data_IF_889859557593
#
_entry.id   IF_889859557593
#
_cell.length_a   1.000
_cell.length_b   1.000
_cell.length_c   1.000
_cell.angle_alpha   90.00
_cell.angle_beta   90.00
_cell.angle_gamma   90.00
#
_symmetry.space_group_name_H-M   'P 1'
#
loop_
_entity.id
_entity.type
_entity.pdbx_description
1 polymer ?
#
# COMPACT_ATOMS: atom_id res chain seq x y z
N UNK A 1 27.48 0.19 -27.35
CA UNK A 1 27.43 -0.48 -28.98
C UNK A 1 27.78 -2.12 -28.39
N UNK A 2 28.12 -2.51 -27.78
CA UNK A 2 28.71 -4.09 -26.88
C UNK A 2 27.38 -4.71 -26.84
N UNK A 3 26.08 -4.14 -26.19
CA UNK A 3 25.24 -5.18 -25.13
C UNK A 3 24.36 -5.43 -26.25
N UNK A 4 24.39 -5.33 -27.51
CA UNK A 4 22.74 -5.43 -28.19
C UNK A 4 22.75 -6.82 -28.51
N UNK A 5 23.75 -7.98 -28.44
CA UNK A 5 24.08 -9.16 -29.10
C UNK A 5 23.38 -10.09 -28.33
N UNK A 6 22.48 -10.05 -27.30
CA UNK A 6 22.19 -10.57 -26.44
C UNK A 6 20.09 -10.72 -26.14
N UNK A 7 19.69 -10.11 -27.47
CA UNK A 7 18.61 -10.10 -27.77
C UNK A 7 17.66 -9.77 -26.86
N UNK A 8 18.66 -9.07 -25.56
CA UNK A 8 17.01 -8.67 -24.56
C UNK A 8 16.68 -7.32 -25.02
N UNK A 9 16.12 -6.77 -25.98
CA UNK A 9 15.94 -5.12 -25.86
C UNK A 9 15.59 -4.73 -24.37
N UNK A 10 16.58 -4.15 -23.61
CA UNK A 10 16.59 -3.46 -22.75
C UNK A 10 15.67 -2.18 -23.15
N UNK A 11 14.57 -1.87 -23.57
CA UNK A 11 13.76 -0.85 -23.97
C UNK A 11 14.34 0.13 -22.69
N UNK A 12 14.28 1.37 -23.47
CA UNK A 12 15.03 2.52 -23.03
C UNK A 12 14.06 2.93 -21.80
N UNK A 13 14.48 2.98 -20.40
CA UNK A 13 13.46 3.20 -19.73
C UNK A 13 11.99 3.69 -19.55
N UNK A 14 11.36 3.96 -19.93
CA UNK A 14 10.47 4.81 -20.55
C UNK A 14 9.91 6.05 -18.71
N UNK A 15 9.85 7.43 -19.39
CA UNK A 15 9.87 8.08 -17.52
C UNK A 15 8.80 7.24 -16.84
N UNK A 16 7.70 6.57 -17.91
CA UNK A 16 6.19 6.25 -17.13
C UNK A 16 6.64 5.20 -16.22
N UNK A 17 7.80 4.10 -16.77
CA UNK A 17 8.29 3.12 -15.35
C UNK A 17 8.75 3.63 -14.22
N UNK A 18 9.74 4.67 -14.50
CA UNK A 18 10.36 4.96 -13.59
C UNK A 18 9.20 6.00 -12.56
N UNK A 19 8.25 6.65 -12.56
CA UNK A 19 7.14 7.04 -11.62
C UNK A 19 6.52 5.73 -11.00
N UNK A 20 6.25 4.31 -11.84
CA UNK A 20 5.69 3.73 -11.49
C UNK A 20 6.63 2.92 -10.65
N UNK A 21 7.58 2.67 -10.60
CA UNK A 21 8.50 2.00 -9.84
C UNK A 21 8.91 2.84 -8.34
N UNK A 22 8.73 4.51 -8.84
CA UNK A 22 9.13 4.70 -7.49
C UNK A 22 7.71 5.18 -6.71
N UNK A 23 6.99 4.71 -7.43
CA UNK A 23 5.40 4.63 -6.95
C UNK A 23 5.21 3.54 -5.77
N UNK A 24 5.60 2.32 -6.43
CA UNK A 24 5.91 1.04 -5.50
C UNK A 24 6.85 1.18 -4.35
N UNK A 25 8.31 1.66 -4.67
CA UNK A 25 9.28 2.18 -3.66
C UNK A 25 8.61 2.54 -2.45
N UNK A 26 8.04 4.19 -2.83
CA UNK A 26 8.18 4.57 -2.09
C UNK A 26 6.81 4.19 -0.43
N UNK A 27 5.36 3.58 -1.12
CA UNK A 27 4.73 3.06 -0.71
C UNK A 27 5.06 1.84 -0.05
N UNK A 28 5.67 0.93 -0.37
CA UNK A 28 6.49 -0.12 0.29
C UNK A 28 7.17 0.37 1.40
N UNK A 29 8.36 1.36 1.24
CA UNK A 29 9.38 2.04 2.17
C UNK A 29 8.83 2.63 2.94
N UNK A 30 7.53 4.20 2.71
CA UNK A 30 7.16 4.42 3.95
C UNK A 30 5.71 4.23 4.68
N UNK A 31 4.95 3.44 3.91
CA UNK A 31 3.86 3.06 4.63
C UNK A 31 3.39 2.43 5.79
N UNK A 32 4.76 1.73 6.68
CA UNK A 32 4.33 1.35 8.03
C UNK A 32 4.82 2.51 8.81
N UNK A 33 6.14 3.53 8.63
CA UNK A 33 6.28 4.17 9.05
C UNK A 33 5.01 5.57 9.10
N UNK A 34 3.99 5.35 7.84
CA UNK A 34 3.14 6.45 7.99
C UNK A 34 1.75 5.65 9.31
N UNK A 35 1.60 4.31 8.86
CA UNK A 35 0.64 3.73 9.39
C UNK A 35 0.90 3.70 11.25
N UNK A 36 1.81 3.34 11.85
CA UNK A 36 2.64 3.50 12.89
C UNK A 36 2.17 5.08 13.76
N UNK A 37 2.88 6.07 12.98
CA UNK A 37 2.80 7.50 13.35
C UNK A 37 1.10 8.05 13.27
N UNK A 38 0.35 7.59 12.47
CA UNK A 38 -1.22 7.94 12.41
C UNK A 38 -1.28 7.62 13.52
N UNK A 39 -1.30 6.43 14.20
CA UNK A 39 -1.50 5.26 15.39
C UNK A 39 -1.24 5.92 16.53
N UNK A 40 0.07 6.32 16.29
CA UNK A 40 0.75 6.97 17.61
C UNK A 40 -0.41 8.49 18.38
N UNK A 41 -0.52 9.07 17.41
CA UNK A 41 -1.43 10.44 17.41
C UNK A 41 -2.54 10.33 17.83
N UNK A 42 -3.43 9.00 17.93
CA UNK A 42 -4.93 8.31 18.39
C UNK A 42 -4.16 8.11 20.06
N UNK A 43 -2.83 7.22 20.46
CA UNK A 43 -2.77 6.77 21.42
C UNK A 43 -0.79 6.40 21.14
N UNK A 44 -0.75 7.19 22.41
CA UNK A 44 0.97 6.78 22.78
C UNK A 44 1.04 5.38 23.14
N UNK A 45 0.36 4.88 24.04
CA UNK A 45 0.59 3.29 25.13
C UNK A 45 0.40 2.33 23.37
N UNK A 46 -0.18 2.73 22.33
CA UNK A 46 -0.54 2.07 21.46
C UNK A 46 0.27 0.71 21.10
N UNK A 47 1.56 1.15 21.09
CA UNK A 47 2.71 0.50 20.35
C UNK A 47 2.98 -0.60 21.55
N UNK A 48 2.70 -0.20 22.79
CA UNK A 48 2.99 -1.36 24.39
C UNK A 48 1.80 -2.29 24.37
N UNK A 49 0.55 -2.34 23.27
CA UNK A 49 -0.53 -3.08 23.70
C UNK A 49 -1.11 -3.51 22.65
N UNK A 50 0.26 -4.65 21.55
CA UNK A 50 0.23 -5.03 20.78
C UNK A 50 1.62 -5.58 20.81
N UNK A 51 1.28 -7.68 20.44
CA UNK A 51 2.37 -8.55 20.38
C UNK A 51 2.93 -8.13 19.06
N UNK A 52 4.23 -8.30 19.09
CA UNK A 52 5.43 -8.64 17.96
C UNK A 52 4.79 -9.04 16.89
N UNK A 53 4.02 -10.62 17.03
CA UNK A 53 3.18 -11.25 16.41
C UNK A 53 2.44 -10.70 15.80
N UNK A 54 1.60 -9.96 16.16
CA UNK A 54 0.51 -9.06 15.68
C UNK A 54 0.81 -8.12 14.56
N UNK A 55 1.76 -7.94 15.01
CA UNK A 55 2.89 -6.48 14.35
C UNK A 55 3.58 -7.16 12.77
N UNK A 56 4.17 -8.17 13.19
CA UNK A 56 4.92 -8.95 11.82
C UNK A 56 3.47 -9.07 10.58
N UNK A 57 2.54 -9.66 11.19
CA UNK A 57 1.21 -10.20 10.44
C UNK A 57 0.57 -9.16 9.96
N UNK A 58 0.51 -8.00 10.77
CA UNK A 58 0.19 -6.57 10.12
C UNK A 58 0.97 -5.83 9.04
N UNK A 59 2.48 -6.41 9.12
CA UNK A 59 3.13 -5.52 8.16
C UNK A 59 3.05 -6.32 6.79
N UNK A 60 2.94 -8.03 7.20
CA UNK A 60 2.88 -8.51 5.61
C UNK A 60 1.28 -8.09 4.74
N UNK A 61 0.66 -8.25 5.75
CA UNK A 61 -0.69 -8.12 5.00
C UNK A 61 -0.87 -6.68 4.02
N UNK A 62 -0.58 -5.40 5.23
CA UNK A 62 -0.54 -4.10 4.93
C UNK A 62 0.64 -4.09 3.33
N UNK A 63 1.64 -4.81 3.59
CA UNK A 63 2.27 -4.52 2.40
C UNK A 63 2.04 -5.22 1.33
N UNK A 64 0.95 -6.27 1.11
CA UNK A 64 0.18 -7.13 0.40
C UNK A 64 -0.94 -5.96 -0.20
N UNK A 65 -1.71 -5.14 0.60
CA UNK A 65 -2.51 -4.68 0.08
C UNK A 65 -2.03 -3.29 -0.39
N UNK A 66 -1.02 -3.08 0.24
CA UNK A 66 -0.08 -1.90 -0.75
C UNK A 66 -0.11 -2.23 -2.25
N UNK A 67 0.70 -3.48 -2.19
CA UNK A 67 0.78 -3.58 -3.86
C UNK A 67 -0.73 -3.65 -4.77
N UNK A 68 -1.71 -3.93 -4.23
CA UNK A 68 -3.24 -4.43 -4.69
C UNK A 68 -3.68 -3.06 -4.86
N UNK A 69 -3.73 -2.10 -4.09
CA UNK A 69 -4.11 -1.14 -4.34
C UNK A 69 -3.72 -0.04 -5.40
N UNK A 70 -2.25 -0.18 -5.25
CA UNK A 70 -1.41 0.54 -6.14
C UNK A 70 -1.84 0.03 -7.41
N UNK A 71 -1.59 -1.66 -7.82
CA UNK A 71 -1.86 -2.08 -9.13
C UNK A 71 -3.11 -2.02 -9.52
N UNK A 72 -4.32 -2.11 -8.34
CA UNK A 72 -5.60 -1.50 -9.23
C UNK A 72 -5.81 -0.25 -9.60
N UNK A 73 -5.48 0.88 -9.23
CA UNK A 73 -5.91 2.55 -8.97
C UNK A 73 -5.15 2.31 -10.68
N UNK A 74 -3.67 2.19 -10.91
CA UNK A 74 -3.28 2.00 -12.18
C UNK A 74 -4.10 1.12 -13.30
N UNK A 75 -4.51 0.14 -13.04
CA UNK A 75 -5.58 -0.36 -13.70
C UNK A 75 -6.89 0.17 -13.77
N UNK A 76 -7.08 1.22 -13.41
CA UNK A 76 -8.67 1.77 -13.40
C UNK A 76 -9.56 0.94 -12.89
N UNK A 77 -8.89 -0.25 -11.88
CA UNK A 77 -10.05 -1.15 -11.35
C UNK A 77 -10.38 -1.19 -10.25
N UNK A 78 -11.31 0.13 -9.67
CA UNK A 78 -11.81 1.07 -8.46
C UNK A 78 -12.83 -0.07 -7.98
N UNK A 79 -13.28 -0.91 -9.15
CA UNK A 79 -14.36 -1.74 -8.38
C UNK A 79 -13.54 -2.92 -7.25
N UNK A 80 -12.61 -3.12 -7.98
CA UNK A 80 -11.71 -4.47 -7.29
C UNK A 80 -11.05 -3.73 -5.69
N UNK A 81 -10.71 -2.91 -5.70
CA UNK A 81 -10.32 -1.97 -4.29
C UNK A 81 -11.41 -1.86 -3.45
N UNK A 82 -12.72 -1.36 -3.94
CA UNK A 82 -13.81 -1.75 -2.67
C UNK A 82 -14.09 -4.05 -2.14
N UNK A 83 -13.62 -4.42 -3.30
CA UNK A 83 -13.91 -5.80 -2.90
C UNK A 83 -12.80 -6.28 -1.99
N UNK A 84 -11.40 -6.35 -1.99
CA UNK A 84 -10.79 -6.28 -1.53
C UNK A 84 -10.55 -5.84 0.25
N UNK A 85 -10.88 -4.24 0.28
CA UNK A 85 -11.19 -3.47 1.37
C UNK A 85 -12.68 -4.01 2.07
N UNK A 86 -13.55 -4.94 0.85
CA UNK A 86 -14.68 -5.18 1.73
C UNK A 86 -14.10 -6.60 2.32
N UNK A 87 -13.77 -7.42 2.07
CA UNK A 87 -13.19 -8.69 2.12
C UNK A 87 -12.00 -8.82 3.26
N UNK A 88 -11.30 -8.11 3.15
CA UNK A 88 -10.17 -7.38 4.48
C UNK A 88 -10.98 -7.13 5.86
N UNK A 89 -11.98 -6.74 5.71
CA UNK A 89 -12.76 -5.83 7.19
C UNK A 89 -13.50 -6.92 7.52
N UNK A 90 -14.04 -7.76 6.63
CA UNK A 90 -15.19 -9.28 7.02
C UNK A 90 -14.09 -10.32 7.93
N UNK A 91 -13.03 -10.77 7.14
CA UNK A 91 -12.42 -11.46 7.61
C UNK A 91 -11.66 -11.20 8.68
N UNK A 92 -11.04 -9.72 8.77
CA UNK A 92 -10.67 -9.22 10.51
C UNK A 92 -12.08 -8.52 11.45
N UNK A 93 -13.15 -9.06 11.18
CA UNK A 93 -13.97 -8.15 11.50
C UNK A 93 -13.82 -8.38 13.34
N UNK A 94 -13.47 -9.96 13.87
CA UNK A 94 -13.62 -10.46 15.04
C UNK A 94 -11.95 -9.65 15.41
N UNK A 95 -11.23 -9.70 15.56
CA UNK A 95 -9.75 -9.01 15.83
C UNK A 95 -9.97 -7.52 15.89
N UNK A 96 -10.73 -6.85 14.90
CA UNK A 96 -11.28 -5.40 15.26
C UNK A 96 -12.27 -5.13 16.10
N UNK A 97 -12.80 -6.04 16.84
CA UNK A 97 -13.88 -6.21 18.08
C UNK A 97 -12.55 -6.16 19.72
N UNK A 98 -11.19 -6.80 19.46
CA UNK A 98 -10.71 -6.64 20.68
C UNK A 98 -9.85 -5.96 20.12
N UNK A 99 -8.96 -5.20 19.10
CA UNK A 99 -8.42 -3.99 19.07
C UNK A 99 -8.49 -3.34 17.96
N UNK A 100 -9.54 -2.45 18.07
CA UNK A 100 -10.09 -1.20 17.01
C UNK A 100 -9.12 -0.61 16.39
N UNK A 101 -8.06 -0.33 17.27
CA UNK A 101 -7.08 1.14 17.13
C UNK A 101 -6.03 0.45 16.36
N UNK A 102 -4.92 -1.16 16.22
CA UNK A 102 -4.99 -1.91 15.86
C UNK A 102 -5.43 -2.05 14.37
N UNK A 103 -6.47 -2.63 14.04
CA UNK A 103 -7.00 -3.64 13.18
C UNK A 103 -7.56 -2.83 12.21
N UNK A 104 -8.62 -1.75 12.70
CA UNK A 104 -9.68 -1.24 11.80
C UNK A 104 -8.96 0.01 11.53
N UNK A 105 -8.21 1.22 12.59
CA UNK A 105 -8.00 2.55 12.23
C UNK A 105 -6.36 2.22 11.07
N UNK A 106 -5.65 1.24 11.24
CA UNK A 106 -4.66 0.81 10.91
C UNK A 106 -4.62 0.53 9.24
N UNK A 107 -5.86 -0.30 9.01
CA UNK A 107 -6.16 -0.48 7.47
C UNK A 107 -6.74 1.03 7.27
N UNK A 108 -7.26 1.22 7.95
CA UNK A 108 -7.92 3.02 7.59
C UNK A 108 -6.45 3.87 6.62
N UNK A 109 -5.82 4.09 7.77
CA UNK A 109 -4.64 5.25 7.06
C UNK A 109 -3.83 4.10 5.96
N UNK A 110 -3.69 2.48 5.97
CA UNK A 110 -3.31 2.12 5.09
C UNK A 110 -3.54 2.42 3.49
N UNK A 111 -5.00 2.39 3.43
CA UNK A 111 -5.34 2.38 2.67
C UNK A 111 -5.79 3.70 1.76
N UNK A 112 -5.86 4.53 2.68
CA UNK A 112 -6.15 5.78 2.61
C UNK A 112 -4.55 6.50 2.08
N UNK A 113 -3.77 6.13 2.78
CA UNK A 113 -2.60 6.38 2.30
C UNK A 113 -2.19 6.39 0.79
N UNK A 114 -2.08 4.54 0.40
CA UNK A 114 -2.14 4.04 -0.58
C UNK A 114 -2.99 5.02 -1.69
N UNK A 115 -4.13 5.30 -1.62
CA UNK A 115 -4.50 5.69 -2.81
C UNK A 115 -4.22 7.19 -3.05
N UNK A 116 -4.07 8.02 -1.99
CA UNK A 116 -3.55 8.69 -2.10
C UNK A 116 -2.02 8.83 -3.12
N UNK A 117 -1.31 8.06 -2.94
CA UNK A 117 -0.01 7.92 -3.54
C UNK A 117 -0.56 7.18 -5.09
N UNK A 118 -1.25 6.31 -5.19
CA UNK A 118 -1.52 5.67 -6.86
C UNK A 118 -2.52 7.16 -7.30
N UNK A 119 -3.00 7.53 -7.05
CA UNK A 119 -3.61 8.64 -7.69
C UNK A 119 -2.45 9.60 -8.27
N UNK A 120 -1.54 9.84 -7.30
CA UNK A 120 -0.66 10.50 -7.56
C UNK A 120 0.53 9.95 -9.04
N UNK A 121 0.33 9.05 -8.53
CA UNK A 121 1.39 8.61 -9.76
C UNK A 121 0.58 8.53 -11.07
N UNK A 122 -0.56 8.49 -11.13
CA UNK A 122 -1.87 8.23 -11.84
C UNK A 122 -1.65 9.40 -12.34
N UNK A 123 -1.49 11.32 -11.64
CA UNK A 123 -1.38 12.60 -12.18
C UNK A 123 -0.01 13.08 -12.85
N UNK A 124 1.11 12.32 -12.24
CA UNK A 124 2.42 12.50 -12.96
C UNK A 124 2.61 11.33 -14.34
N UNK A 125 1.87 10.31 -14.44
CA UNK A 125 1.43 9.64 -15.87
C UNK A 125 0.88 10.32 -16.56
N UNK A 126 0.25 11.64 -16.40
CA UNK A 126 -0.75 11.69 -17.28
C UNK A 126 -2.30 11.07 -17.55
N UNK A 127 -2.61 10.00 -16.93
CA UNK A 127 -3.51 9.51 -17.00
C UNK A 127 -4.82 10.24 -16.34
N UNK A 128 -6.09 9.99 -16.91
CA UNK A 128 -6.80 10.83 -16.37
C UNK A 128 -7.36 9.87 -14.94
N UNK A 129 -7.76 10.77 -14.30
CA UNK A 129 -8.35 10.65 -12.32
C UNK A 129 -9.84 9.20 -13.15
#
# INVERSE_FOLDING_TARGET
>A
MALQAVGIDVAPFDESAVYVLAGYALLLGTSGWVVTNALAWADDGYAASVTDTDRDIGTIVGKTENVLLLTFVLAGAYAALAIVFAAKSIVRSDDMKNNSLFYLAGTLVNVTYSLVVGVLVRVFLGAGL
#
